data_IF_850576945886
#
_entry.id   IF_850576945886
#
_cell.length_a   1.000
_cell.length_b   1.000
_cell.length_c   1.000
_cell.angle_alpha   90.00
_cell.angle_beta   90.00
_cell.angle_gamma   90.00
#
_symmetry.space_group_name_H-M   'P 1'
#
loop_
_entity.id
_entity.type
_entity.pdbx_description
1 polymer ?
#
# COMPACT_ATOMS: atom_id res chain seq x y z
N UNK A 1 21.34 18.55 13.72
CA UNK A 1 21.91 17.69 14.59
C UNK A 1 21.27 15.98 14.68
N UNK A 2 21.90 15.08 13.87
CA UNK A 2 21.18 13.98 13.97
C UNK A 2 20.58 13.32 15.51
N UNK A 3 19.31 12.63 15.36
CA UNK A 3 19.16 12.10 16.34
C UNK A 3 19.62 10.74 16.47
N UNK A 4 19.71 9.96 17.99
CA UNK A 4 20.02 9.03 18.04
C UNK A 4 19.47 7.95 18.97
N UNK A 5 19.22 6.26 18.60
CA UNK A 5 17.89 5.68 19.51
C UNK A 5 18.16 6.44 21.06
N UNK A 6 18.89 6.11 21.68
CA UNK A 6 18.37 6.64 22.92
C UNK A 6 17.24 7.77 22.89
N UNK A 7 18.15 9.18 22.20
CA UNK A 7 17.58 10.30 22.61
C UNK A 7 15.80 10.11 21.70
N UNK A 8 15.72 8.89 21.00
CA UNK A 8 14.39 8.99 20.75
C UNK A 8 13.77 8.14 21.39
N UNK A 9 13.85 7.74 22.17
CA UNK A 9 13.31 6.46 23.23
C UNK A 9 12.80 7.28 24.61
N UNK A 10 13.56 8.63 24.45
CA UNK A 10 13.36 9.68 25.81
C UNK A 10 12.30 10.52 25.74
N UNK A 11 12.03 10.44 24.50
CA UNK A 11 10.92 11.25 23.99
C UNK A 11 9.77 11.16 24.41
N UNK A 12 9.36 11.88 25.26
CA UNK A 12 7.99 11.97 26.11
C UNK A 12 6.96 13.05 24.75
N UNK A 13 5.67 12.06 25.43
CA UNK A 13 4.40 13.22 24.70
C UNK A 13 4.66 14.80 25.70
N UNK A 14 3.74 15.42 24.80
CA UNK A 14 3.72 16.74 25.37
C UNK A 14 2.09 17.03 24.88
N UNK A 15 1.68 18.67 25.39
CA UNK A 15 0.12 18.79 25.28
C UNK A 15 0.06 19.31 23.71
N UNK A 16 0.79 19.72 23.44
CA UNK A 16 1.22 19.89 21.93
C UNK A 16 1.72 19.08 20.71
N UNK A 17 1.07 18.81 19.41
CA UNK A 17 2.40 17.99 18.53
C UNK A 17 3.88 18.74 18.70
N UNK A 18 4.93 18.16 18.79
CA UNK A 18 5.57 18.52 18.28
C UNK A 18 7.37 17.79 17.05
N UNK A 19 7.62 18.41 16.84
CA UNK A 19 8.86 17.82 15.82
C UNK A 19 9.95 17.70 16.15
N UNK A 20 10.74 16.56 16.20
CA UNK A 20 12.06 16.41 16.65
C UNK A 20 12.96 16.06 14.98
N UNK A 21 14.18 16.83 14.78
CA UNK A 21 14.44 16.59 13.59
C UNK A 21 15.41 16.08 13.30
N UNK A 22 15.53 15.11 12.64
CA UNK A 22 16.92 14.38 12.30
C UNK A 22 17.90 15.10 11.01
N UNK A 23 18.18 14.32 10.24
CA UNK A 23 19.34 14.50 8.70
C UNK A 23 18.39 14.86 7.71
N UNK A 24 18.64 15.75 6.87
CA UNK A 24 18.05 15.44 5.58
C UNK A 24 16.42 15.47 5.41
N UNK A 25 16.20 16.29 5.97
CA UNK A 25 14.75 16.38 6.07
C UNK A 25 13.74 15.58 7.09
N UNK A 26 14.47 14.98 7.23
CA UNK A 26 13.51 13.75 8.01
C UNK A 26 13.41 13.90 9.74
N UNK A 27 12.07 13.44 10.34
CA UNK A 27 11.96 14.51 11.75
C UNK A 27 10.71 13.42 12.24
N UNK A 28 10.71 13.23 13.62
CA UNK A 28 9.87 12.42 14.01
C UNK A 28 8.87 13.34 14.68
N UNK A 29 7.71 13.24 14.38
CA UNK A 29 6.54 13.50 15.22
C UNK A 29 6.12 13.13 16.13
N UNK A 30 6.22 13.46 17.32
CA UNK A 30 5.17 13.16 18.60
C UNK A 30 4.25 13.55 19.15
N UNK A 31 3.06 13.31 19.27
CA UNK A 31 1.59 13.65 19.03
C UNK A 31 1.39 13.44 21.07
N UNK A 32 0.56 14.65 21.32
CA UNK A 32 0.11 14.45 22.36
C UNK A 32 -0.34 12.95 23.35
N UNK A 33 -1.02 12.15 22.31
CA UNK A 33 -1.80 10.96 22.66
C UNK A 33 -0.50 9.81 22.40
N UNK A 34 0.81 10.47 22.64
CA UNK A 34 1.86 9.54 22.90
C UNK A 34 2.04 8.58 20.99
N UNK A 35 1.41 8.94 20.43
CA UNK A 35 1.91 8.00 19.14
C UNK A 35 3.30 8.90 18.31
N UNK A 36 4.04 8.44 18.10
CA UNK A 36 5.43 9.12 17.44
C UNK A 36 5.05 8.29 15.63
N UNK A 37 5.65 9.29 15.11
CA UNK A 37 5.73 9.10 13.20
C UNK A 37 6.91 9.59 12.92
N UNK A 38 7.86 8.73 11.99
CA UNK A 38 8.55 9.18 11.22
C UNK A 38 7.88 9.93 9.79
N UNK A 39 8.65 11.23 9.63
CA UNK A 39 8.38 11.94 8.45
C UNK A 39 9.69 12.38 7.90
N UNK A 40 9.31 12.47 6.11
CA UNK A 40 10.69 12.93 5.35
C UNK A 40 9.86 14.23 4.66
N UNK A 41 10.37 15.18 4.67
CA UNK A 41 9.73 16.30 4.14
C UNK A 41 10.87 16.83 2.92
N UNK A 42 10.64 16.79 1.87
CA UNK A 42 10.88 16.78 0.82
C UNK A 42 10.22 18.02 -0.44
N UNK A 43 11.30 18.83 -1.53
CA UNK A 43 10.80 19.40 -2.57
C UNK A 43 10.82 18.03 -3.84
N UNK A 44 9.59 18.57 -4.63
CA UNK A 44 9.41 18.11 -5.59
C UNK A 44 8.67 19.04 -6.88
N UNK A 45 9.18 19.39 -7.82
CA UNK A 45 8.73 20.21 -8.65
C UNK A 45 7.78 21.89 -8.18
N UNK A 46 9.15 22.36 -7.63
CA UNK A 46 8.85 23.43 -6.82
C UNK A 46 7.81 23.50 -5.12
N UNK A 47 7.48 22.93 -5.03
CA UNK A 47 6.43 22.24 -3.82
C UNK A 47 7.11 21.27 -2.66
N UNK A 48 6.35 22.38 -1.54
CA UNK A 48 7.07 21.55 -0.04
C UNK A 48 6.22 20.61 -0.22
N UNK A 49 6.73 18.99 0.07
CA UNK A 49 5.94 17.68 -0.05
C UNK A 49 6.26 16.77 1.28
N UNK A 50 5.40 16.07 2.08
CA UNK A 50 6.46 15.52 3.68
C UNK A 50 5.23 14.21 3.10
N UNK A 51 5.42 13.06 3.39
CA UNK A 51 5.55 11.32 3.60
C UNK A 51 5.81 11.35 4.80
N UNK A 52 5.17 10.15 5.26
CA UNK A 52 5.30 9.37 6.11
C UNK A 52 6.10 7.98 6.25
N UNK A 53 6.76 7.43 6.93
CA UNK A 53 7.56 6.73 6.74
C UNK A 53 7.91 5.69 8.14
N UNK A 54 6.64 5.96 8.70
CA UNK A 54 6.26 4.32 9.51
C UNK A 54 5.82 4.88 10.82
N UNK A 55 5.13 4.47 11.88
CA UNK A 55 5.60 4.44 13.35
C UNK A 55 6.38 4.07 13.66
N UNK A 56 6.81 4.53 15.50
CA UNK A 56 8.01 4.37 15.96
C UNK A 56 6.81 3.57 17.02
N UNK A 57 7.29 2.63 17.92
CA UNK A 57 8.90 1.59 17.57
C UNK A 57 8.98 0.89 16.35
N UNK A 58 7.62 0.38 15.88
CA UNK A 58 7.62 -0.56 14.52
C UNK A 58 8.46 -0.26 13.31
N UNK A 59 8.94 1.25 12.96
CA UNK A 59 10.17 1.53 12.28
C UNK A 59 11.05 2.19 13.38
N UNK A 60 12.23 1.75 13.35
CA UNK A 60 13.14 1.90 14.15
C UNK A 60 14.30 3.49 13.33
N UNK A 61 14.80 4.38 13.71
CA UNK A 61 15.47 5.20 13.74
C UNK A 61 16.28 4.86 12.11
N UNK A 62 16.92 3.51 12.67
CA UNK A 62 18.18 3.04 11.09
C UNK A 62 16.84 2.71 9.71
N UNK A 63 15.79 1.96 10.02
CA UNK A 63 15.07 1.84 9.07
C UNK A 63 13.98 3.09 8.63
N UNK A 64 13.68 3.82 9.29
CA UNK A 64 13.65 5.52 8.79
C UNK A 64 14.51 5.96 7.91
N UNK A 65 15.52 6.43 8.38
CA UNK A 65 16.97 6.61 7.68
C UNK A 65 16.69 6.03 6.05
N UNK A 66 17.32 4.55 6.34
CA UNK A 66 16.84 3.51 4.84
C UNK A 66 15.71 4.21 4.04
N UNK A 67 14.34 3.95 4.92
CA UNK A 67 12.86 4.65 3.66
C UNK A 67 13.28 5.90 3.65
N UNK A 68 13.80 7.00 4.56
CA UNK A 68 14.29 8.26 3.76
C UNK A 68 15.14 8.21 2.15
N UNK A 69 15.95 7.57 2.04
CA UNK A 69 17.34 7.65 1.19
C UNK A 69 16.35 6.82 -0.05
N UNK A 70 15.51 5.94 0.05
CA UNK A 70 14.86 5.62 -0.63
C UNK A 70 13.90 6.10 -1.38
N UNK A 71 13.31 6.89 -0.49
CA UNK A 71 12.56 7.95 -0.81
C UNK A 71 12.84 8.94 -1.61
N UNK A 72 14.13 9.49 -1.07
CA UNK A 72 14.81 10.61 -1.89
C UNK A 72 15.57 10.05 -3.31
N UNK A 73 15.98 9.16 -3.13
CA UNK A 73 16.38 8.24 -4.96
C UNK A 73 14.83 8.29 -6.06
N UNK A 74 13.83 8.35 -5.64
CA UNK A 74 12.29 8.21 -6.27
C UNK A 74 12.27 10.30 -6.14
N UNK A 75 12.61 10.91 -5.65
CA UNK A 75 12.41 12.03 -5.72
C UNK A 75 13.14 13.19 -6.76
N UNK A 76 14.74 12.63 -6.67
CA UNK A 76 15.96 12.73 -7.35
C UNK A 76 15.57 12.36 -9.07
N UNK A 77 14.89 10.90 -9.50
CA UNK A 77 14.08 10.77 -10.26
C UNK A 77 12.71 11.59 -11.05
N UNK A 78 12.52 12.10 -9.86
CA UNK A 78 11.27 12.88 -10.29
C UNK A 78 9.93 12.72 -10.08
N UNK A 79 9.98 11.17 -9.98
CA UNK A 79 8.85 10.61 -9.18
C UNK A 79 8.45 11.02 -7.70
N UNK A 80 6.87 11.10 -7.55
CA UNK A 80 6.54 11.80 -6.09
C UNK A 80 6.21 10.47 -5.56
N UNK A 81 7.12 10.13 -4.08
CA UNK A 81 6.88 8.79 -3.40
C UNK A 81 5.44 8.80 -2.53
N UNK A 82 4.66 9.73 -2.78
CA UNK A 82 3.33 9.75 -1.89
C UNK A 82 2.10 9.47 -3.26
N UNK A 83 2.37 9.41 -4.37
CA UNK A 83 1.57 8.73 -5.27
C UNK A 83 1.74 7.42 -5.62
N UNK A 84 3.39 7.12 -5.60
CA UNK A 84 3.66 6.12 -6.23
C UNK A 84 2.84 4.99 -4.82
N UNK A 85 3.06 5.38 -3.45
CA UNK A 85 2.44 4.61 -2.62
C UNK A 85 1.12 4.33 -2.99
N UNK A 86 0.16 5.41 -3.04
CA UNK A 86 -1.08 5.29 -3.47
C UNK A 86 -1.28 4.74 -4.43
N UNK A 87 -0.63 4.75 -5.35
CA UNK A 87 -1.07 3.77 -6.83
C UNK A 87 -0.29 2.75 -6.77
N UNK A 88 0.58 2.14 -5.77
CA UNK A 88 0.66 1.02 -5.57
C UNK A 88 -1.05 0.19 -4.76
N UNK A 89 -0.87 1.31 -3.52
CA UNK A 89 -2.10 0.31 -3.02
C UNK A 89 -3.60 0.54 -3.09
N UNK A 90 -3.84 1.25 -4.82
CA UNK A 90 -4.88 1.18 -5.53
C UNK A 90 -4.44 0.31 -6.32
N UNK A 91 -3.89 -0.28 -7.19
CA UNK A 91 -3.31 -1.41 -7.80
C UNK A 91 -3.38 -2.63 -6.93
N UNK A 92 -3.42 -2.89 -5.76
CA UNK A 92 -3.56 -3.88 -5.14
C UNK A 92 -4.73 -4.32 -4.72
N UNK A 93 -5.40 -3.26 -4.34
CA UNK A 93 -7.03 -3.18 -3.91
C UNK A 93 -7.52 -3.57 -5.32
N UNK A 94 -7.19 -2.69 -6.25
CA UNK A 94 -7.94 -3.53 -7.79
C UNK A 94 -7.63 -4.66 -8.57
N UNK A 95 -6.37 -4.88 -7.85
CA UNK A 95 -5.90 -6.52 -7.99
C UNK A 95 -6.79 -6.98 -7.12
N UNK A 96 -7.11 -6.55 -5.91
CA UNK A 96 -7.71 -7.90 -5.03
C UNK A 96 -9.63 -7.79 -5.30
N UNK A 97 -9.71 -6.66 -6.17
CA UNK A 97 -11.39 -5.96 -6.26
C UNK A 97 -11.79 -7.28 -7.64
N UNK A 98 -10.71 -7.42 -8.85
CA UNK A 98 -11.30 -8.07 -9.96
C UNK A 98 -10.35 -9.02 -9.79
N UNK A 99 -11.15 -10.53 -9.02
CA UNK A 99 -10.65 -11.72 -8.97
C UNK A 99 -11.55 -12.29 -10.31
N UNK A 100 -10.77 -13.65 -10.62
CA UNK A 100 -11.04 -14.61 -11.46
C UNK A 100 -12.66 -14.83 -11.28
N UNK A 101 -13.37 -15.41 -10.15
CA UNK A 101 -14.73 -15.15 -9.79
C UNK A 101 -15.77 -14.36 -9.98
N UNK A 102 -14.82 -13.18 -9.45
CA UNK A 102 -15.89 -12.07 -9.99
C UNK A 102 -16.23 -11.73 -11.56
N UNK A 103 -15.00 -11.75 -12.08
CA UNK A 103 -15.32 -11.71 -13.28
C UNK A 103 -16.27 -12.62 -14.29
N UNK A 104 -16.02 -13.87 -13.72
CA UNK A 104 -16.60 -15.46 -14.51
C UNK A 104 -18.42 -14.86 -13.73
N UNK A 105 -18.27 -14.95 -12.96
CA UNK A 105 -20.00 -14.22 -12.12
C UNK A 105 -20.72 -12.75 -13.26
N UNK A 106 -19.60 -12.42 -13.71
CA UNK A 106 -20.40 -10.88 -14.81
C UNK A 106 -20.43 -11.51 -15.59
N UNK A 107 -19.83 -12.19 -16.09
CA UNK A 107 -20.04 -13.36 -17.53
C UNK A 107 -21.17 -13.92 -17.45
N UNK A 108 -21.46 -14.86 -16.24
CA UNK A 108 -22.60 -16.12 -15.61
C UNK A 108 -24.45 -14.65 -16.22
N UNK A 109 -23.84 -13.54 -15.36
CA UNK A 109 -24.84 -12.33 -15.48
C UNK A 109 -25.21 -11.75 -16.91
N UNK A 110 -24.28 -11.37 -17.43
CA UNK A 110 -24.51 -11.54 -19.04
C UNK A 110 -24.79 -12.21 -19.87
N UNK A 111 -24.26 -13.35 -19.70
CA UNK A 111 -25.73 -14.90 -20.75
C UNK A 111 -27.06 -14.49 -19.77
N UNK A 112 -27.03 -14.60 -19.15
CA UNK A 112 -28.37 -14.84 -18.30
C UNK A 112 -29.23 -13.57 -19.04
N UNK A 113 -28.55 -12.57 -18.78
CA UNK A 113 -29.45 -11.32 -19.75
C UNK A 113 -29.66 -11.35 -21.57
N UNK A 114 -29.15 -12.17 -22.17
CA UNK A 114 -28.89 -12.34 -23.22
C UNK A 114 -29.89 -13.83 -23.91
N UNK A 115 -30.34 -14.35 -22.29
CA UNK A 115 -31.45 -15.11 -22.64
C UNK A 115 -30.64 -16.49 -23.29
N UNK A 116 -29.53 -17.08 -22.52
CA UNK A 116 -29.12 -18.37 -22.79
C UNK A 116 -29.72 -19.19 -21.99
N UNK A 117 -29.82 -20.60 -22.64
CA UNK A 117 -30.60 -21.46 -22.05
C UNK A 117 -29.96 -21.94 -20.63
N UNK A 118 -31.21 -22.28 -20.06
CA UNK A 118 -31.16 -22.85 -17.91
C UNK A 118 -30.14 -24.05 -18.09
N UNK A 119 -30.10 -24.76 -19.13
CA UNK A 119 -28.78 -26.02 -18.85
C UNK A 119 -27.56 -25.20 -19.34
N UNK A 120 -27.05 -24.21 -20.00
CA UNK A 120 -25.99 -23.82 -20.22
C UNK A 120 -25.44 -22.65 -19.01
N UNK A 121 -26.51 -22.07 -18.42
CA UNK A 121 -26.31 -21.17 -17.37
C UNK A 121 -26.04 -22.31 -15.69
N UNK A 122 -26.54 -23.25 -15.65
CA UNK A 122 -26.18 -24.15 -15.07
C UNK A 122 -24.97 -24.64 -14.91
N UNK A 123 -24.54 -25.21 -16.21
CA UNK A 123 -23.26 -26.02 -16.72
C UNK A 123 -22.23 -24.59 -16.08
N UNK A 124 -22.58 -23.29 -16.07
CA UNK A 124 -21.37 -22.16 -16.25
C UNK A 124 -21.25 -22.06 -14.47
N UNK A 125 -22.68 -21.89 -14.24
CA UNK A 125 -22.33 -21.76 -12.60
C UNK A 125 -21.60 -22.80 -11.61
N UNK A 126 -21.89 -24.45 -12.54
CA UNK A 126 -21.42 -25.57 -11.82
C UNK A 126 -19.77 -25.53 -12.23
N UNK A 127 -19.28 -24.74 -13.41
CA UNK A 127 -17.87 -25.13 -13.79
C UNK A 127 -17.13 -23.67 -12.50
N UNK A 128 -17.96 -22.80 -12.72
CA UNK A 128 -16.98 -21.97 -11.74
C UNK A 128 -17.21 -22.32 -10.12
N UNK A 129 -18.12 -23.08 -9.53
CA UNK A 129 -18.10 -24.27 -8.74
C UNK A 129 -16.68 -25.03 -8.53
N UNK A 130 -16.62 -25.58 -9.63
CA UNK A 130 -15.42 -26.23 -9.18
C UNK A 130 -14.01 -25.85 -9.89
N UNK A 131 -14.13 -24.13 -10.06
CA UNK A 131 -13.16 -23.56 -9.99
C UNK A 131 -12.87 -22.77 -8.79
N UNK A 132 -13.66 -22.69 -7.39
CA UNK A 132 -13.58 -22.64 -5.97
C UNK A 132 -12.01 -21.81 -5.83
N UNK A 133 -10.81 -23.11 -5.74
CA UNK A 133 -9.82 -22.37 -4.97
C UNK A 133 -8.77 -21.12 -6.28
N UNK A 134 -9.29 -21.34 -7.25
CA UNK A 134 -9.09 -20.40 -8.66
C UNK A 134 -9.51 -19.00 -8.55
N UNK A 135 -10.70 -19.23 -8.23
CA UNK A 135 -11.87 -17.74 -8.14
C UNK A 135 -11.48 -16.89 -7.14
N UNK A 136 -10.83 -16.78 -6.03
CA UNK A 136 -10.36 -16.18 -5.18
C UNK A 136 -9.04 -15.22 -5.75
N UNK A 137 -8.89 -15.60 -6.68
CA UNK A 137 -7.01 -15.48 -7.20
C UNK A 137 -7.12 -13.99 -8.36
N UNK A 138 -6.16 -12.88 -8.11
CA UNK A 138 -6.46 -11.99 -8.69
C UNK A 138 -5.83 -12.78 -10.18
N UNK A 139 -6.94 -11.69 -11.21
CA UNK A 139 -6.39 -12.39 -12.51
C UNK A 139 -5.13 -11.82 -13.24
N UNK A 140 -4.95 -10.42 -12.55
CA UNK A 140 -3.36 -9.88 -12.87
C UNK A 140 -2.29 -10.80 -12.50
N UNK A 141 -2.10 -11.84 -11.67
CA UNK A 141 -0.73 -12.59 -11.27
C UNK A 141 -0.72 -13.67 -12.52
N UNK A 142 0.21 -13.60 -12.45
CA UNK A 142 1.04 -15.10 -13.84
C UNK A 142 0.35 -16.16 -12.81
N UNK A 143 -0.58 -16.94 -13.55
CA UNK A 143 -1.11 -17.96 -13.37
C UNK A 143 -0.27 -19.26 -13.31
N UNK A 144 0.38 -19.81 -12.36
CA UNK A 144 1.09 -20.94 -12.34
C UNK A 144 0.55 -21.78 -12.27
N UNK A 145 0.10 -22.17 -13.14
CA UNK A 145 -0.15 -24.25 -13.34
C UNK A 145 0.89 -24.58 -13.18
N UNK A 146 1.70 -25.30 -11.96
CA UNK A 146 2.48 -26.24 -11.78
C UNK A 146 1.75 -27.29 -12.39
N UNK A 147 2.24 -28.28 -13.33
CA UNK A 147 1.37 -29.68 -13.77
C UNK A 147 2.13 -30.41 -12.31
N UNK A 148 1.27 -31.54 -12.17
CA UNK A 148 1.88 -32.35 -11.19
C UNK A 148 3.10 -33.55 -11.82
#
# INVERSE_FOLDING_TARGET
MALSDTKVRTLKPRDKLYKVSDDRGLYLEVRPNGSRLWRYRYFLHGKDKRIALGAYPVVGLKDARRKRDEAQRSVEEGVDPVLSRKREKLTAAVKMANSFGDVANEYIMKITKEGRADATLDKARWLLKQLAPIAKLPIADPWKFSPP
#
